data_IF_686805691084
#
_entry.id   IF_686805691084
#
_cell.length_a   1.000
_cell.length_b   1.000
_cell.length_c   1.000
_cell.angle_alpha   90.00
_cell.angle_beta   90.00
_cell.angle_gamma   90.00
#
_symmetry.space_group_name_H-M   'P 1'
#
loop_
_entity.id
_entity.type
_entity.pdbx_description
1 polymer ?
#
# COMPACT_ATOMS: atom_id res chain seq x y z
N UNK A 1 36.74 47.57 -33.90
CA UNK A 1 35.62 46.96 -34.42
C UNK A 1 35.97 45.68 -34.83
N UNK A 2 35.27 44.80 -34.40
CA UNK A 2 34.57 44.53 -33.23
C UNK A 2 33.71 43.04 -32.88
N UNK A 3 34.24 42.77 -31.27
CA UNK A 3 33.54 41.45 -30.83
C UNK A 3 32.39 40.99 -31.49
N UNK A 4 31.93 39.90 -31.15
CA UNK A 4 31.06 39.36 -30.33
C UNK A 4 30.70 38.11 -31.43
N UNK A 5 30.85 36.51 -31.40
CA UNK A 5 30.40 35.37 -30.00
C UNK A 5 28.96 35.81 -30.89
N UNK A 6 28.32 34.63 -31.08
CA UNK A 6 27.65 34.00 -30.54
C UNK A 6 27.67 31.91 -31.36
N UNK A 7 28.33 31.10 -30.67
CA UNK A 7 27.77 29.44 -30.80
C UNK A 7 26.48 29.71 -29.16
N UNK A 8 25.16 29.00 -30.54
CA UNK A 8 24.64 27.71 -29.71
C UNK A 8 23.64 27.97 -30.69
N UNK A 9 23.35 26.69 -31.50
CA UNK A 9 22.31 25.81 -31.93
C UNK A 9 21.90 25.48 -30.27
N UNK A 10 20.74 25.72 -29.87
CA UNK A 10 20.20 24.70 -28.95
C UNK A 10 19.96 23.60 -29.09
N UNK A 11 20.47 22.94 -28.07
CA UNK A 11 20.06 21.54 -27.63
C UNK A 11 18.64 21.48 -27.35
N UNK A 12 18.02 20.86 -28.86
CA UNK A 12 16.44 20.83 -28.15
C UNK A 12 16.82 19.40 -27.57
N UNK A 13 16.21 19.51 -26.34
CA UNK A 13 15.51 18.49 -25.38
C UNK A 13 14.70 17.99 -25.65
N UNK A 14 15.01 16.78 -26.19
CA UNK A 14 13.30 15.82 -26.94
C UNK A 14 12.73 15.34 -25.26
N UNK A 15 12.30 16.75 -24.84
CA UNK A 15 10.98 16.41 -23.58
C UNK A 15 10.42 14.78 -23.90
N UNK A 16 10.59 13.56 -23.53
CA UNK A 16 9.76 12.56 -23.38
C UNK A 16 8.12 12.50 -22.72
N UNK A 17 7.12 12.55 -23.66
CA UNK A 17 5.89 12.70 -22.79
C UNK A 17 5.77 11.22 -21.93
N UNK A 18 5.97 10.98 -20.98
CA UNK A 18 5.25 10.00 -20.04
C UNK A 18 3.85 10.16 -20.60
N UNK A 19 3.12 9.09 -20.71
CA UNK A 19 1.94 8.76 -19.96
C UNK A 19 1.42 9.53 -18.41
N UNK A 20 0.42 9.62 -18.22
CA UNK A 20 0.48 10.12 -16.95
C UNK A 20 0.50 9.04 -15.56
N UNK A 21 -0.16 7.80 -16.01
CA UNK A 21 0.18 6.30 -15.93
C UNK A 21 1.31 5.80 -15.64
N UNK A 22 2.47 6.24 -15.98
CA UNK A 22 3.76 5.86 -16.13
C UNK A 22 4.82 6.51 -15.08
N UNK A 23 4.02 7.78 -14.54
CA UNK A 23 4.78 9.45 -13.79
C UNK A 23 5.08 8.15 -12.51
N UNK A 24 4.40 7.33 -11.97
CA UNK A 24 4.81 6.95 -10.72
C UNK A 24 6.34 5.98 -10.64
N UNK A 25 6.21 5.42 -11.32
CA UNK A 25 7.66 4.60 -11.96
C UNK A 25 8.95 5.53 -12.49
N UNK A 26 8.83 6.89 -12.44
CA UNK A 26 9.99 7.72 -13.08
C UNK A 26 9.59 8.85 -12.20
N UNK A 27 8.73 9.12 -11.33
CA UNK A 27 9.08 10.68 -10.32
C UNK A 27 9.77 9.82 -9.41
N UNK A 28 11.18 10.54 -8.89
CA UNK A 28 11.93 10.28 -7.43
C UNK A 28 11.63 11.04 -6.89
N UNK A 29 11.33 10.55 -5.50
CA UNK A 29 11.61 11.30 -4.42
C UNK A 29 13.15 11.30 -3.71
N UNK A 30 12.60 12.52 -2.75
CA UNK A 30 13.72 13.13 -2.05
C UNK A 30 15.06 11.91 -1.86
N UNK A 31 14.70 10.94 -0.94
CA UNK A 31 15.56 9.77 -0.65
C UNK A 31 15.78 8.65 -1.64
N UNK A 32 15.36 8.85 -2.93
CA UNK A 32 16.17 8.54 -3.92
C UNK A 32 15.52 7.45 -4.60
N UNK A 33 14.42 7.08 -4.31
CA UNK A 33 13.45 6.14 -4.67
C UNK A 33 12.12 6.75 -5.47
N UNK A 34 12.20 5.68 -6.85
CA UNK A 34 10.44 6.20 -7.27
C UNK A 34 9.32 6.36 -6.33
N UNK A 35 7.80 6.21 -6.60
CA UNK A 35 6.94 6.08 -6.09
C UNK A 35 6.49 4.67 -6.18
N UNK A 36 6.68 3.78 -7.43
CA UNK A 36 6.52 2.64 -7.40
C UNK A 36 7.59 1.54 -6.65
N UNK A 37 8.58 2.15 -6.50
CA UNK A 37 9.84 1.15 -5.30
C UNK A 37 9.14 1.97 -4.01
N UNK A 38 8.68 2.78 -3.77
CA UNK A 38 8.17 3.54 -2.52
C UNK A 38 7.46 2.61 -1.45
N UNK A 39 6.13 2.18 -2.84
CA UNK A 39 4.91 1.00 -2.33
C UNK A 39 5.25 -0.02 -2.13
N UNK A 40 6.36 -0.71 -3.22
CA UNK A 40 6.96 -2.01 -2.85
C UNK A 40 7.20 -2.27 -1.35
N UNK A 41 8.55 -1.53 -1.13
CA UNK A 41 9.08 -1.41 -0.04
C UNK A 41 7.75 -1.35 0.92
N UNK A 42 7.16 -0.40 1.06
CA UNK A 42 5.78 -0.21 2.22
C UNK A 42 4.70 -1.93 2.01
N UNK A 43 4.91 -2.23 0.89
CA UNK A 43 4.33 -3.51 0.78
C UNK A 43 4.91 -4.82 1.42
N UNK A 44 6.10 -4.91 1.03
CA UNK A 44 6.98 -5.66 1.26
C UNK A 44 7.28 -5.80 3.33
N UNK A 45 7.21 -4.77 3.49
CA UNK A 45 7.63 -4.21 5.19
C UNK A 45 5.74 -4.86 5.95
N UNK A 46 4.71 -4.29 5.30
CA UNK A 46 3.27 -4.68 5.50
C UNK A 46 3.44 -6.19 5.56
N UNK A 47 3.60 -7.19 4.52
CA UNK A 47 3.49 -8.28 4.31
C UNK A 47 4.24 -8.86 5.25
N UNK A 48 5.80 -8.71 5.80
CA UNK A 48 6.02 -9.53 7.07
C UNK A 48 5.28 -9.08 8.14
N UNK A 49 5.43 -8.01 8.35
CA UNK A 49 4.49 -7.33 9.53
C UNK A 49 3.28 -8.49 9.90
N UNK A 50 2.43 -8.51 8.49
CA UNK A 50 1.30 -9.11 8.64
C UNK A 50 1.63 -11.07 8.99
N UNK A 51 2.57 -11.71 8.33
CA UNK A 51 3.11 -12.71 8.67
C UNK A 51 4.03 -13.28 9.77
N UNK A 52 4.43 -12.23 10.63
CA UNK A 52 4.77 -12.12 12.15
C UNK A 52 3.44 -12.43 12.75
N UNK A 53 2.25 -11.22 12.75
CA UNK A 53 1.57 -11.10 13.45
C UNK A 53 0.73 -12.82 13.25
N UNK A 54 0.45 -13.07 12.74
CA UNK A 54 -0.12 -14.40 12.18
C UNK A 54 0.21 -15.90 12.76
N UNK A 55 1.98 -15.70 12.63
CA UNK A 55 2.92 -16.37 13.35
C UNK A 55 2.39 -16.56 15.11
N UNK A 56 2.14 -15.73 15.61
CA UNK A 56 1.71 -15.23 16.79
C UNK A 56 0.46 -15.11 17.10
N UNK A 57 -0.85 -15.88 16.17
CA UNK A 57 -2.06 -16.08 16.46
C UNK A 57 -2.62 -14.73 16.88
N UNK A 58 -2.14 -13.46 16.42
CA UNK A 58 -2.49 -11.92 16.63
C UNK A 58 -3.65 -11.74 15.16
N UNK A 59 -4.45 -11.03 15.35
CA UNK A 59 -5.24 -10.36 14.35
C UNK A 59 -4.67 -9.34 13.84
N UNK A 60 -4.92 -9.03 12.44
CA UNK A 60 -4.46 -7.51 11.89
C UNK A 60 -5.64 -6.69 11.91
N UNK A 61 -5.74 -5.42 11.63
CA UNK A 61 -7.26 -4.77 11.52
C UNK A 61 -6.61 -3.84 10.40
N UNK A 62 -7.91 -3.54 9.02
CA UNK A 62 -7.62 -2.62 8.03
C UNK A 62 -8.75 -2.09 7.85
N UNK A 63 -8.52 -0.85 6.68
CA UNK A 63 -9.64 -0.79 6.02
C UNK A 63 -9.68 -0.40 4.65
N UNK A 64 -11.03 -0.92 3.97
CA UNK A 64 -11.08 -0.79 2.36
C UNK A 64 -12.37 -0.44 2.12
N UNK A 65 -12.97 -0.49 1.23
CA UNK A 65 -14.04 -0.30 0.23
C UNK A 65 -15.55 -0.76 1.33
N UNK A 66 -15.21 -2.21 1.79
CA UNK A 66 -15.87 -2.97 2.44
C UNK A 66 -16.53 -2.13 4.06
N UNK A 67 -15.64 -1.39 4.45
CA UNK A 67 -16.45 -0.48 6.01
C UNK A 67 -16.85 0.34 5.30
N UNK A 68 -17.93 0.67 6.02
CA UNK A 68 -18.76 1.76 5.67
C UNK A 68 -18.97 2.64 7.00
N UNK A 69 -18.57 2.12 8.01
CA UNK A 69 -18.49 3.67 9.00
C UNK A 69 -17.24 3.46 9.78
N UNK A 70 -17.04 4.91 10.78
CA UNK A 70 -15.41 4.73 11.64
C UNK A 70 -15.12 4.21 12.44
N UNK A 71 -16.37 3.01 12.39
CA UNK A 71 -16.33 2.32 13.54
C UNK A 71 -15.87 0.65 13.41
N UNK A 72 -15.71 0.47 11.92
CA UNK A 72 -16.13 -0.88 11.25
C UNK A 72 -14.39 -0.63 10.71
N UNK A 73 -13.87 -2.39 10.54
CA UNK A 73 -12.65 -2.77 10.68
C UNK A 73 -12.60 -3.81 9.46
N UNK A 74 -12.08 -4.11 8.66
CA UNK A 74 -11.89 -6.08 8.16
C UNK A 74 -10.78 -6.44 9.59
N UNK A 75 -11.08 -7.29 9.64
CA UNK A 75 -10.19 -8.12 10.84
C UNK A 75 -9.63 -9.20 10.07
N UNK A 76 -7.86 -9.02 9.57
CA UNK A 76 -7.55 -10.42 8.91
C UNK A 76 -6.82 -11.26 10.04
N UNK A 77 -7.89 -12.76 10.01
CA UNK A 77 -7.22 -13.54 10.76
C UNK A 77 -6.10 -14.31 10.58
N UNK A 78 -5.85 -14.77 11.25
CA UNK A 78 -4.39 -16.22 11.48
C UNK A 78 -4.67 -17.23 10.23
N UNK A 79 -5.47 -17.34 10.15
CA UNK A 79 -5.84 -18.64 9.06
C UNK A 79 -6.14 -18.44 7.93
N UNK A 80 -6.17 -17.18 7.73
CA UNK A 80 -6.17 -16.01 6.32
C UNK A 80 -7.96 -15.91 6.05
N UNK A 81 -8.66 -15.91 6.64
CA UNK A 81 -10.23 -15.76 7.20
C UNK A 81 -10.33 -14.29 7.32
N UNK A 82 -11.16 -13.24 6.64
CA UNK A 82 -11.67 -12.17 6.75
C UNK A 82 -12.74 -11.73 7.52
N UNK A 83 -12.93 -10.84 8.53
CA UNK A 83 -14.01 -10.76 9.21
C UNK A 83 -14.46 -9.39 9.11
N UNK A 84 -15.78 -8.73 8.67
CA UNK A 84 -15.88 -7.26 9.08
C UNK A 84 -16.36 -7.08 10.69
N UNK A 85 -15.34 -6.29 11.66
CA UNK A 85 -15.90 -6.10 12.56
C UNK A 85 -16.51 -4.56 12.82
N UNK A 86 -17.31 -4.30 14.44
CA UNK A 86 -17.11 -3.37 14.80
C UNK A 86 -16.38 -3.08 16.24
N UNK A 87 -15.77 -1.61 16.41
CA UNK A 87 -14.75 -1.76 17.39
C UNK A 87 -15.70 -0.50 18.43
N UNK A 88 -16.09 -1.26 19.95
CA UNK A 88 -16.94 -0.12 20.54
C UNK A 88 -15.04 0.32 21.77
N UNK A 89 -15.20 1.83 21.70
CA UNK A 89 -14.44 2.29 22.15
C UNK A 89 -14.60 2.09 23.78
N UNK A 90 -15.48 2.17 24.23
CA UNK A 90 -15.86 2.06 25.72
C UNK A 90 -15.74 0.19 26.28
N UNK A 91 -16.17 -0.06 25.78
CA UNK A 91 -15.44 -1.49 26.39
C UNK A 91 -14.23 -2.04 25.96
N UNK A 92 -13.61 -1.87 24.83
CA UNK A 92 -12.45 -1.53 24.27
C UNK A 92 -12.66 -3.11 23.13
N UNK A 93 -13.94 -3.51 23.08
CA UNK A 93 -13.68 -4.55 22.35
C UNK A 93 -14.05 -4.59 20.78
N UNK A 94 -13.98 -5.57 19.80
CA UNK A 94 -14.70 -6.12 18.68
C UNK A 94 -15.80 -7.07 18.92
N UNK A 95 -16.78 -6.51 18.21
CA UNK A 95 -18.19 -7.49 17.75
C UNK A 95 -18.33 -7.67 16.39
N UNK A 96 -18.30 -8.91 15.93
CA UNK A 96 -18.37 -10.15 14.79
C UNK A 96 -20.23 -9.14 14.14
N UNK A 97 -19.79 -8.35 12.74
CA UNK A 97 -20.74 -8.08 11.76
C UNK A 97 -20.89 -9.58 11.47
N UNK A 98 -20.26 -9.48 10.48
CA UNK A 98 -20.17 -10.94 9.53
C UNK A 98 -18.64 -11.06 8.93
N UNK A 99 -18.81 -12.59 8.43
CA UNK A 99 -17.35 -13.17 7.89
C UNK A 99 -17.76 -12.44 6.38
N UNK A 100 -16.21 -12.05 5.95
CA UNK A 100 -15.76 -11.23 4.65
C UNK A 100 -15.19 -12.62 3.55
N UNK A 101 -14.26 -13.37 4.06
CA UNK A 101 -13.85 -14.12 3.42
C UNK A 101 -13.56 -15.81 4.42
N UNK A 102 -13.49 -16.76 4.10
CA UNK A 102 -12.98 -18.19 4.21
C UNK A 102 -11.70 -18.63 4.89
N UNK A 103 -11.21 -18.90 5.41
CA UNK A 103 -10.02 -19.57 5.61
C UNK A 103 -9.05 -19.85 4.83
N UNK A 104 -7.76 -18.95 4.33
CA UNK A 104 -6.95 -19.11 3.42
C UNK A 104 -7.70 -18.60 2.37
N UNK A 105 -8.73 -17.56 2.43
CA UNK A 105 -9.38 -16.40 1.17
C UNK A 105 -9.21 -15.32 1.69
N UNK A 106 -8.41 -15.06 2.69
CA UNK A 106 -8.84 -13.14 3.03
C UNK A 106 -7.44 -12.79 2.29
N UNK A 107 -7.80 -11.23 2.09
CA UNK A 107 -6.61 -10.85 1.24
C UNK A 107 -5.31 -10.88 1.37
N UNK A 108 -5.00 -10.87 3.23
CA UNK A 108 -4.17 -11.22 3.56
C UNK A 108 -3.01 -12.80 3.46
N UNK A 109 -4.35 -13.52 3.34
CA UNK A 109 -4.33 -15.48 3.25
C UNK A 109 -2.89 -15.63 2.53
N UNK A 110 -2.34 -15.19 1.60
CA UNK A 110 -0.73 -15.74 0.86
C UNK A 110 0.36 -15.30 1.69
N UNK A 111 0.08 -14.47 2.90
CA UNK A 111 1.39 -14.32 3.76
C UNK A 111 1.51 -15.39 5.02
N UNK A 112 0.65 -16.66 4.81
CA UNK A 112 1.17 -17.31 6.06
C UNK A 112 1.74 -18.74 5.62
N UNK A 113 1.39 -18.77 4.16
CA UNK A 113 2.03 -19.89 3.02
C UNK A 113 3.77 -19.41 2.73
N UNK A 114 4.33 -18.41 3.53
CA UNK A 114 5.49 -17.45 3.04
C UNK A 114 6.45 -18.38 4.24
#
# INVERSE_FOLDING_TARGET
>A
DEHQSIKKKSDIVLGVVIPTEDLASVIMLPHGKTIVETEQDALELTRAMYADAFRKGVPMFYRDKRVQSSHEFVRANPDGSDDLVSFDAATRSYTLIKNLALAGKGFWADVISA
#
